data_IF_970785057153
#
_entry.id   IF_970785057153
#
_cell.length_a   1.000
_cell.length_b   1.000
_cell.length_c   1.000
_cell.angle_alpha   90.00
_cell.angle_beta   90.00
_cell.angle_gamma   90.00
#
_symmetry.space_group_name_H-M   'P 1'
#
loop_
_entity.id
_entity.type
_entity.pdbx_description
1 polymer ?
#
# COMPACT_ATOMS: atom_id res chain seq x y z
N UNK A 1 -2.43 -17.41 0.74
CA UNK A 1 -3.69 -15.77 0.43
C UNK A 1 -2.31 -14.60 -0.77
N UNK A 2 -2.80 -15.49 -1.97
CA UNK A 2 -1.79 -14.67 -2.68
C UNK A 2 -2.83 -13.82 -3.82
N UNK A 3 -4.08 -13.89 -3.92
CA UNK A 3 -5.21 -13.73 -5.23
C UNK A 3 -5.90 -12.72 -4.57
N UNK A 4 -5.66 -11.91 -3.85
CA UNK A 4 -6.69 -10.69 -3.37
C UNK A 4 -6.83 -9.66 -4.67
N UNK A 5 -5.07 -9.59 -4.42
CA UNK A 5 -4.87 -7.99 -5.46
C UNK A 5 -4.00 -8.74 -6.84
N UNK A 6 -3.80 -9.64 -6.71
CA UNK A 6 -2.12 -9.86 -7.87
C UNK A 6 -1.06 -9.15 -7.76
N UNK A 7 -0.13 -8.77 -8.95
CA UNK A 7 0.24 -8.03 -8.81
C UNK A 7 0.49 -6.55 -8.79
N UNK A 8 -0.95 -6.22 -8.81
CA UNK A 8 -1.48 -4.86 -9.50
C UNK A 8 -3.13 -4.63 -9.44
N UNK A 9 -3.40 -3.56 -8.83
CA UNK A 9 -4.62 -3.51 -8.21
C UNK A 9 -5.25 -2.47 -9.13
N UNK A 10 -6.38 -1.77 -9.97
CA UNK A 10 -7.03 -0.79 -10.27
C UNK A 10 -7.87 -0.53 -9.69
N UNK A 11 -7.39 0.98 -8.85
CA UNK A 11 -8.16 1.65 -8.08
C UNK A 11 -8.98 2.70 -8.57
N UNK A 12 -10.37 3.55 -8.22
CA UNK A 12 -10.62 4.34 -8.72
C UNK A 12 -10.62 5.27 -7.45
N UNK A 13 -9.93 6.51 -8.42
CA UNK A 13 -8.92 7.42 -7.45
C UNK A 13 -10.02 8.34 -7.71
N UNK A 14 -10.36 9.30 -6.45
CA UNK A 14 -11.20 10.57 -5.86
C UNK A 14 -11.01 11.33 -7.14
N UNK A 15 -10.47 11.62 -8.35
CA UNK A 15 -11.23 12.18 -9.94
C UNK A 15 -12.34 10.65 -10.32
N UNK A 16 -12.60 9.76 -10.15
CA UNK A 16 -13.47 8.98 -10.79
C UNK A 16 -12.80 8.12 -12.15
N UNK A 17 -11.49 8.12 -11.98
CA UNK A 17 -10.87 7.20 -13.10
C UNK A 17 -9.68 6.34 -11.95
N UNK A 18 -10.27 4.94 -12.66
CA UNK A 18 -9.49 3.47 -12.50
C UNK A 18 -8.15 3.96 -13.13
N UNK A 19 -7.31 3.89 -11.97
CA UNK A 19 -5.64 3.45 -12.46
C UNK A 19 -5.18 2.52 -12.14
N UNK A 20 -4.28 2.43 -12.49
CA UNK A 20 -3.46 1.15 -12.19
C UNK A 20 -2.26 1.33 -11.31
N UNK A 21 -2.63 0.56 -10.57
CA UNK A 21 -1.49 0.71 -9.41
C UNK A 21 -0.41 -0.60 -8.81
N UNK A 22 0.62 -0.60 -8.93
CA UNK A 22 1.57 -1.95 -8.67
C UNK A 22 1.92 -1.86 -6.95
N UNK A 23 1.13 -3.18 -7.22
CA UNK A 23 1.57 -3.56 -5.10
C UNK A 23 3.38 -3.39 -4.80
N UNK A 24 3.90 -2.83 -4.23
CA UNK A 24 5.34 -3.00 -3.80
C UNK A 24 5.44 -3.57 -2.66
N UNK A 25 4.61 -3.76 -2.09
CA UNK A 25 4.81 -4.62 -0.76
C UNK A 25 3.27 -4.54 0.44
N UNK A 26 3.17 -4.98 1.58
CA UNK A 26 1.93 -5.17 2.08
C UNK A 26 2.65 -5.54 3.61
N UNK A 27 1.84 -4.67 4.61
CA UNK A 27 2.74 -4.16 5.73
C UNK A 27 2.01 -4.20 7.36
N UNK A 28 2.20 -4.77 8.18
CA UNK A 28 1.08 -4.96 9.44
C UNK A 28 1.68 -3.91 10.47
N UNK A 29 1.04 -2.90 10.91
CA UNK A 29 1.44 -2.18 11.86
C UNK A 29 0.36 -1.89 12.86
N UNK A 30 0.54 -2.10 13.87
CA UNK A 30 -0.36 -2.08 15.02
C UNK A 30 -1.50 -2.71 14.93
N UNK A 31 -1.24 -3.84 14.57
CA UNK A 31 -2.61 -4.77 13.91
C UNK A 31 -3.64 -4.47 12.90
N UNK A 32 -3.18 -3.35 12.01
CA UNK A 32 -3.85 -2.90 10.78
C UNK A 32 -2.64 -3.20 9.77
N UNK A 33 -3.61 -3.79 8.18
CA UNK A 33 -3.15 -4.14 7.43
C UNK A 33 -2.42 -2.89 6.39
N UNK A 34 -1.83 -2.34 5.71
CA UNK A 34 -1.32 -1.53 5.13
C UNK A 34 -1.12 -2.27 3.59
N UNK A 35 -1.12 -1.12 2.04
CA UNK A 35 -0.69 -1.57 1.44
C UNK A 35 0.02 -0.78 0.56
N UNK A 36 1.45 -1.07 0.31
CA UNK A 36 2.15 0.25 -0.66
C UNK A 36 1.67 0.05 -2.03
N UNK A 37 1.82 1.22 -2.59
CA UNK A 37 1.52 1.00 -4.09
C UNK A 37 2.05 2.01 -4.94
N UNK A 38 2.37 2.09 -6.16
CA UNK A 38 2.99 2.38 -7.22
C UNK A 38 2.09 2.60 -8.16
N UNK A 39 1.94 3.90 -8.64
CA UNK A 39 1.22 3.80 -10.04
C UNK A 39 2.47 4.39 -10.97
N UNK A 40 2.02 4.11 -12.16
CA UNK A 40 3.61 4.46 -13.60
C UNK A 40 3.96 5.84 -13.43
N UNK A 41 3.18 6.71 -12.69
CA UNK A 41 3.67 8.38 -12.45
C UNK A 41 4.06 8.57 -11.44
N UNK A 42 3.94 7.94 -9.93
CA UNK A 42 4.42 7.82 -9.14
C UNK A 42 6.25 7.49 -9.81
N UNK A 43 6.13 6.18 -10.22
CA UNK A 43 7.61 5.34 -10.42
C UNK A 43 8.19 6.48 -11.22
N UNK A 44 7.83 7.01 -12.25
CA UNK A 44 8.52 8.27 -12.80
C UNK A 44 9.32 9.26 -11.83
N UNK A 45 8.36 9.41 -10.68
CA UNK A 45 9.07 10.32 -10.01
C UNK A 45 9.85 9.62 -8.75
N UNK A 46 9.63 8.29 -8.22
CA UNK A 46 10.04 7.42 -7.16
C UNK A 46 9.11 8.17 -6.05
N UNK A 47 7.83 7.77 -6.02
CA UNK A 47 6.94 8.25 -5.18
C UNK A 47 6.66 6.73 -5.23
N UNK A 48 5.59 6.64 -3.81
CA UNK A 48 4.91 5.63 -3.38
C UNK A 48 4.15 6.26 -2.28
N UNK A 49 2.71 5.55 -2.42
CA UNK A 49 1.32 6.12 -1.92
C UNK A 49 0.97 4.66 -0.62
N UNK A 50 0.86 4.80 0.05
CA UNK A 50 -0.18 3.64 1.18
C UNK A 50 -1.32 3.94 1.68
N UNK A 51 -1.99 3.01 1.59
CA UNK A 51 -3.26 2.90 1.68
C UNK A 51 -3.72 1.61 2.63
N UNK A 52 -4.67 1.89 3.60
CA UNK A 52 -5.10 0.60 4.77
C UNK A 52 -6.08 -0.24 3.74
N UNK A 53 -5.90 -1.36 4.42
CA UNK A 53 -6.22 -3.14 3.93
C UNK A 53 -7.56 -2.72 5.14
N UNK A 54 -8.80 -2.90 4.69
CA UNK A 54 -10.02 -3.08 5.48
C UNK A 54 -10.67 -4.13 4.89
N UNK A 55 -11.92 -4.72 5.34
CA UNK A 55 -12.53 -5.60 5.10
C UNK A 55 -14.02 -4.48 4.92
N UNK A 56 -14.71 -4.46 3.71
CA UNK A 56 -15.77 -4.52 3.71
C UNK A 56 -17.35 -5.35 4.04
N UNK A 57 -18.30 -5.01 4.13
CA UNK A 57 -19.25 -5.35 4.90
C UNK A 57 -19.81 -6.93 3.96
N UNK A 58 -19.01 -6.97 2.87
CA UNK A 58 -19.41 -7.93 2.35
C UNK A 58 -18.16 -8.89 1.97
N UNK A 59 -17.02 -8.68 2.94
CA UNK A 59 -15.46 -9.50 3.37
C UNK A 59 -14.64 -9.11 2.34
N UNK A 60 -14.72 -8.42 1.02
CA UNK A 60 -14.29 -7.68 0.36
C UNK A 60 -13.29 -7.49 0.58
N UNK A 61 -11.80 -7.70 0.38
CA UNK A 61 -11.19 -6.32 1.13
C UNK A 61 -10.88 -4.89 0.19
N UNK A 62 -10.59 -4.01 1.07
CA UNK A 62 -10.76 -2.79 0.07
C UNK A 62 -9.06 -1.67 0.42
N UNK A 63 -9.26 -1.17 -0.57
CA UNK A 63 -8.02 -0.19 -0.03
C UNK A 63 -8.50 1.43 0.66
N UNK A 64 -8.48 1.82 1.82
CA UNK A 64 -8.80 3.36 1.66
C UNK A 64 -7.71 3.96 2.14
N UNK A 65 -7.61 5.20 1.93
CA UNK A 65 -6.31 6.35 1.84
C UNK A 65 -5.99 6.70 2.93
N UNK A 66 -4.59 6.51 3.46
CA UNK A 66 -4.71 7.20 4.89
C UNK A 66 -4.36 8.88 4.92
N UNK A 67 -5.48 9.05 5.26
CA UNK A 67 -5.26 10.76 5.46
C UNK A 67 -4.51 11.67 6.88
N UNK A 68 -4.16 10.86 8.30
CA UNK A 68 -3.63 10.96 9.01
C UNK A 68 -2.14 10.36 9.12
N UNK A 69 -1.78 11.26 8.68
CA UNK A 69 0.08 11.87 8.36
C UNK A 69 0.62 10.94 9.51
N UNK A 70 0.12 10.95 11.29
CA UNK A 70 1.04 10.15 11.61
C UNK A 70 1.08 8.24 11.35
N UNK A 71 -0.38 8.33 10.68
CA UNK A 71 -0.34 6.87 10.65
C UNK A 71 0.43 6.45 8.99
N UNK A 72 0.12 7.82 8.13
CA UNK A 72 1.95 7.10 6.82
C UNK A 72 2.63 7.15 7.23
N UNK A 73 2.91 8.17 8.09
CA UNK A 73 4.47 8.18 8.57
C UNK A 73 5.17 6.99 8.99
N UNK A 74 4.13 5.89 9.97
CA UNK A 74 4.33 4.90 10.62
C UNK A 74 4.65 3.78 9.71
N UNK A 75 3.61 3.72 8.63
CA UNK A 75 3.59 2.95 7.84
C UNK A 75 4.39 2.83 6.28
N UNK A 76 5.01 4.30 6.10
CA UNK A 76 5.98 4.60 5.28
C UNK A 76 7.83 4.32 6.14
N UNK A 77 7.75 4.42 7.72
CA UNK A 77 8.58 3.55 8.35
C UNK A 77 9.07 1.96 7.86
N UNK A 78 7.55 1.58 8.55
CA UNK A 78 8.03 0.17 8.40
C UNK A 78 7.83 -0.53 6.89
N UNK A 79 7.22 0.59 6.14
CA UNK A 79 8.40 -0.14 4.42
C UNK A 79 9.76 0.26 4.22
N UNK A 80 10.32 0.93 4.75
CA UNK A 80 11.55 1.54 4.75
C UNK A 80 12.49 0.12 5.29
N UNK A 81 11.70 -0.19 6.72
CA UNK A 81 12.25 -1.16 7.01
C UNK A 81 12.29 -2.32 6.62
N UNK A 82 11.40 -2.89 6.26
CA UNK A 82 11.29 -3.59 5.53
C UNK A 82 12.16 -4.03 3.84
N UNK A 83 12.09 -2.70 3.16
CA UNK A 83 13.30 -2.71 1.92
C UNK A 83 14.87 -2.60 2.41
N UNK A 84 15.12 -2.44 3.88
CA UNK A 84 16.52 -1.85 4.08
C UNK A 84 16.70 -2.93 5.56
N UNK A 85 15.87 -3.06 6.30
CA UNK A 85 16.27 -3.90 7.08
C UNK A 85 16.29 -4.91 7.28
N UNK A 86 16.71 -5.77 6.02
CA UNK A 86 17.03 -7.27 5.82
C UNK A 86 19.03 -7.49 5.09
N UNK A 87 19.34 -6.13 5.75
CA UNK A 87 20.59 -5.93 4.83
C UNK A 87 21.55 -5.87 5.98
N UNK A 88 21.66 -7.03 7.10
CA UNK A 88 22.31 -7.75 7.58
C UNK A 88 22.43 -8.95 7.98
N UNK A 89 22.98 -9.96 6.64
CA UNK A 89 23.21 -11.27 7.04
C UNK A 89 24.85 -11.01 6.77
N UNK A 90 25.80 -10.79 7.97
CA UNK A 90 26.84 -11.52 7.73
C UNK A 90 27.82 -12.80 7.15
#
# INVERSE_FOLDING_TARGET
>A
MKQAFGNFVELEGGGGGAEAYRILAELDVGGRRYAVLQSESMRKEGEIEVFRVVSDGEGNPVLETVEDDEEWELAAEAYDDLQFGSDERP
#
